data_IF_471801907544
#
_entry.id   IF_471801907544
#
_cell.length_a   1.000
_cell.length_b   1.000
_cell.length_c   1.000
_cell.angle_alpha   90.00
_cell.angle_beta   90.00
_cell.angle_gamma   90.00
#
_symmetry.space_group_name_H-M   'P 1'
#
loop_
_entity.id
_entity.type
_entity.pdbx_description
1 polymer ?
#
# COMPACT_ATOMS: atom_id res chain seq x y z
N UNK A 1 3.50 -44.43 -19.78
CA UNK A 1 4.81 -44.24 -19.79
C UNK A 1 5.49 -43.00 -20.32
N UNK A 2 5.67 -42.20 -19.61
CA UNK A 2 6.04 -40.49 -19.39
C UNK A 2 6.35 -39.41 -20.17
N UNK A 3 5.70 -38.91 -20.71
CA UNK A 3 5.96 -37.88 -22.22
C UNK A 3 6.18 -36.39 -21.54
N UNK A 4 6.87 -36.42 -20.18
CA UNK A 4 7.56 -35.12 -19.60
C UNK A 4 9.35 -35.42 -19.59
N UNK A 5 9.65 -36.43 -20.11
CA UNK A 5 11.30 -36.43 -19.80
C UNK A 5 11.88 -35.97 -21.35
N UNK A 6 11.37 -35.61 -22.11
CA UNK A 6 11.92 -35.12 -23.69
C UNK A 6 11.87 -33.34 -23.94
N UNK A 7 12.04 -32.56 -23.04
CA UNK A 7 12.34 -31.28 -22.86
C UNK A 7 13.12 -30.66 -22.24
N UNK A 8 13.94 -31.58 -21.52
CA UNK A 8 15.15 -30.82 -20.96
C UNK A 8 16.39 -30.82 -21.23
N UNK A 9 16.60 -31.35 -22.72
CA UNK A 9 17.83 -31.90 -23.63
C UNK A 9 18.00 -31.18 -24.33
N UNK A 10 17.88 -29.55 -24.24
CA UNK A 10 17.75 -28.56 -25.75
C UNK A 10 18.41 -27.25 -24.82
N UNK A 11 19.07 -27.21 -24.08
CA UNK A 11 19.69 -25.65 -23.19
C UNK A 11 20.89 -26.38 -23.45
N UNK A 12 21.80 -26.60 -23.81
CA UNK A 12 23.08 -26.63 -23.52
C UNK A 12 23.72 -25.50 -23.55
N UNK A 13 23.63 -24.49 -22.56
CA UNK A 13 24.72 -23.44 -22.18
C UNK A 13 25.90 -23.92 -21.79
N UNK A 14 26.79 -23.99 -22.38
CA UNK A 14 28.09 -24.21 -21.70
C UNK A 14 28.95 -23.19 -21.28
N UNK A 15 29.05 -22.75 -19.99
CA UNK A 15 29.80 -21.41 -19.74
C UNK A 15 31.05 -22.22 -19.37
N UNK A 16 31.81 -22.02 -20.32
CA UNK A 16 33.24 -21.84 -20.08
C UNK A 16 33.90 -21.29 -18.93
N UNK A 17 34.28 -22.16 -18.10
CA UNK A 17 34.71 -21.00 -16.44
C UNK A 17 36.30 -21.01 -17.05
N UNK A 18 37.11 -19.67 -17.41
CA UNK A 18 38.11 -19.64 -16.85
C UNK A 18 38.51 -19.25 -15.63
N UNK A 19 39.23 -20.20 -14.78
CA UNK A 19 39.69 -19.87 -13.69
C UNK A 19 41.32 -19.21 -13.83
N UNK A 20 41.14 -18.09 -13.88
CA UNK A 20 42.76 -17.29 -13.40
C UNK A 20 42.49 -16.50 -12.04
N UNK A 21 43.19 -16.87 -11.12
CA UNK A 21 43.91 -16.23 -10.56
C UNK A 21 42.95 -14.44 -9.49
N UNK A 22 42.96 -15.07 -8.24
CA UNK A 22 42.39 -14.11 -7.21
C UNK A 22 41.44 -13.26 -7.28
N UNK A 23 40.28 -14.08 -6.79
CA UNK A 23 38.88 -13.80 -6.27
C UNK A 23 38.37 -12.43 -5.36
N UNK A 24 38.76 -11.21 -5.71
CA UNK A 24 38.56 -9.94 -4.82
C UNK A 24 36.95 -9.65 -5.63
N UNK A 25 36.00 -9.82 -4.48
CA UNK A 25 34.72 -8.98 -5.11
C UNK A 25 35.05 -7.85 -5.68
N UNK A 26 33.96 -7.14 -6.61
CA UNK A 26 33.85 -6.21 -7.01
C UNK A 26 33.51 -4.90 -5.94
N UNK A 27 32.85 -5.52 -4.96
CA UNK A 27 32.87 -4.67 -3.38
C UNK A 27 34.29 -4.26 -2.62
N UNK A 28 34.89 -5.52 -2.75
CA UNK A 28 36.30 -5.71 -2.42
C UNK A 28 37.59 -4.61 -2.61
N UNK A 29 37.13 -4.37 -3.94
CA UNK A 29 38.44 -3.68 -4.91
C UNK A 29 37.69 -1.90 -4.88
N UNK A 30 36.42 -1.83 -4.41
CA UNK A 30 35.84 -0.73 -4.38
C UNK A 30 35.85 0.16 -3.19
N UNK A 31 36.00 -1.19 -2.05
CA UNK A 31 36.53 -0.75 -0.55
C UNK A 31 37.82 -0.43 -0.53
N UNK A 32 38.59 -0.94 -1.28
CA UNK A 32 40.36 -0.86 -0.91
C UNK A 32 40.88 0.61 -1.54
N UNK A 33 39.71 0.60 -3.32
CA UNK A 33 40.13 1.69 -4.35
C UNK A 33 39.69 3.20 -2.78
N UNK A 34 38.70 3.28 -2.47
CA UNK A 34 38.29 3.90 -1.39
C UNK A 34 39.34 4.68 -0.30
N UNK A 35 39.42 3.41 -0.16
CA UNK A 35 41.05 3.94 1.38
C UNK A 35 42.13 4.27 1.11
N UNK A 36 42.53 3.97 -0.64
CA UNK A 36 43.67 4.36 -0.95
C UNK A 36 43.46 5.93 -1.52
N UNK A 37 42.33 5.92 -1.63
CA UNK A 37 41.58 7.71 -2.09
C UNK A 37 41.53 8.93 -1.57
N UNK A 38 41.53 8.28 0.25
CA UNK A 38 41.31 8.98 1.51
C UNK A 38 42.28 9.10 2.16
N UNK A 39 43.69 8.86 1.88
CA UNK A 39 44.91 9.26 1.49
C UNK A 39 45.30 9.70 3.44
N UNK A 40 46.11 8.56 3.99
CA UNK A 40 46.18 8.58 5.56
C UNK A 40 46.72 10.08 5.89
N UNK A 41 45.97 11.00 5.71
CA UNK A 41 46.26 11.87 6.54
C UNK A 41 46.04 11.98 8.29
N UNK A 42 46.91 11.45 8.98
CA UNK A 42 46.32 11.83 10.28
C UNK A 42 45.51 13.06 11.18
N UNK A 43 44.21 12.52 11.45
CA UNK A 43 43.03 13.25 11.77
C UNK A 43 43.74 13.78 13.09
N UNK A 44 44.49 14.77 13.19
CA UNK A 44 44.46 15.03 14.77
C UNK A 44 42.99 15.25 15.21
N UNK A 45 43.45 14.40 16.77
CA UNK A 45 41.95 13.87 16.98
C UNK A 45 41.88 15.67 17.99
N UNK A 46 40.77 16.78 16.93
CA UNK A 46 40.60 17.92 18.12
C UNK A 46 39.52 17.45 18.64
N UNK A 47 39.87 17.31 19.86
CA UNK A 47 38.89 16.86 20.92
C UNK A 47 37.96 17.87 20.81
N UNK A 48 36.50 17.69 20.38
CA UNK A 48 35.29 18.50 20.26
C UNK A 48 34.64 18.71 21.75
N UNK A 49 34.51 19.41 21.76
CA UNK A 49 33.90 19.98 23.45
C UNK A 49 32.93 19.09 23.60
N UNK A 50 32.52 18.74 24.81
CA UNK A 50 31.24 17.71 25.29
C UNK A 50 30.06 18.14 24.12
N UNK A 51 29.22 18.07 23.20
CA UNK A 51 28.26 18.15 23.23
C UNK A 51 27.72 18.57 24.38
N UNK A 52 27.17 19.50 24.77
CA UNK A 52 25.84 19.24 25.93
C UNK A 52 25.30 18.80 25.52
N UNK A 53 24.87 17.91 26.44
CA UNK A 53 23.69 16.51 25.95
C UNK A 53 22.29 17.51 26.21
N UNK A 54 21.71 17.77 24.60
CA UNK A 54 20.62 18.53 24.81
C UNK A 54 19.75 17.29 25.67
N UNK A 55 19.27 17.66 26.93
CA UNK A 55 18.61 16.51 27.25
C UNK A 55 16.85 17.39 26.75
N UNK A 56 16.71 16.34 25.55
CA UNK A 56 15.38 16.61 25.35
C UNK A 56 14.52 16.63 26.76
N UNK A 57 14.42 17.89 27.34
CA UNK A 57 12.87 18.39 27.62
C UNK A 57 11.91 17.57 26.97
N UNK A 58 10.99 16.67 27.38
CA UNK A 58 9.83 16.36 26.74
C UNK A 58 9.13 17.47 26.79
N UNK A 59 9.08 17.75 26.18
CA UNK A 59 7.84 19.44 26.16
C UNK A 59 6.62 18.22 26.03
N UNK A 60 6.51 18.24 27.18
CA UNK A 60 4.56 17.25 27.87
C UNK A 60 3.72 18.54 27.35
N UNK A 61 3.92 18.65 26.51
CA UNK A 61 2.70 19.66 25.56
C UNK A 61 1.62 18.62 25.89
N UNK A 62 0.54 19.30 26.32
CA UNK A 62 -1.02 18.17 26.23
C UNK A 62 -1.36 17.86 25.03
N UNK A 63 -1.03 18.58 23.92
CA UNK A 63 -1.23 17.99 22.38
C UNK A 63 -1.32 17.13 22.36
N UNK A 64 -0.87 15.68 22.82
CA UNK A 64 -1.40 15.10 22.85
C UNK A 64 -2.37 14.29 22.49
N UNK A 65 -4.13 14.25 22.84
CA UNK A 65 -5.14 14.28 22.97
C UNK A 65 -5.45 14.41 21.31
N UNK A 66 -5.71 15.89 20.98
CA UNK A 66 -6.25 16.54 20.08
C UNK A 66 -5.14 15.72 18.68
N UNK A 67 -4.25 16.03 18.60
CA UNK A 67 -3.42 15.37 17.79
C UNK A 67 -3.53 14.22 17.23
N UNK A 68 -3.69 13.39 18.18
CA UNK A 68 -3.54 12.04 18.05
C UNK A 68 -5.04 11.13 17.53
N UNK A 69 -5.63 12.08 18.10
CA UNK A 69 -7.28 12.08 17.39
C UNK A 69 -7.35 12.16 16.16
N UNK A 70 -6.73 13.61 15.73
CA UNK A 70 -6.48 13.94 14.35
C UNK A 70 -6.43 12.89 13.45
N UNK A 71 -4.70 12.53 13.81
CA UNK A 71 -4.11 11.25 12.92
C UNK A 71 -4.81 10.67 12.82
N UNK A 72 -6.00 9.85 13.81
CA UNK A 72 -6.44 9.05 13.70
C UNK A 72 -7.66 8.75 12.77
N UNK A 73 -8.42 9.89 12.63
CA UNK A 73 -9.59 10.47 11.80
C UNK A 73 -9.23 10.65 10.34
N UNK A 74 -7.93 11.36 9.92
CA UNK A 74 -7.36 11.01 9.12
C UNK A 74 -7.08 9.83 8.16
N UNK A 75 -6.56 8.74 9.47
CA UNK A 75 -6.42 7.63 8.49
C UNK A 75 -7.74 6.95 8.64
N UNK A 76 -8.77 7.18 9.22
CA UNK A 76 -10.13 6.09 9.04
C UNK A 76 -10.30 7.20 7.55
N UNK A 77 -10.43 8.01 7.26
CA UNK A 77 -11.32 9.35 6.39
C UNK A 77 -10.48 8.41 4.64
N UNK A 78 -9.26 8.51 4.99
CA UNK A 78 -8.42 7.55 4.00
C UNK A 78 -8.28 6.65 3.98
N UNK A 79 -8.76 5.05 4.91
CA UNK A 79 -8.91 4.10 4.58
C UNK A 79 -10.37 4.04 4.15
N UNK A 80 -11.42 4.71 4.17
CA UNK A 80 -12.53 4.72 3.89
C UNK A 80 -12.71 5.11 2.17
N UNK A 81 -12.39 5.95 2.10
CA UNK A 81 -11.58 6.59 0.70
C UNK A 81 -11.24 5.22 -0.01
N UNK A 82 -10.37 4.52 0.39
CA UNK A 82 -9.63 3.41 -0.33
C UNK A 82 -10.46 2.22 -0.25
N UNK A 83 -11.55 1.97 0.42
CA UNK A 83 -12.08 1.05 0.59
C UNK A 83 -13.64 1.20 -0.30
N UNK A 84 -14.07 2.40 -0.33
CA UNK A 84 -15.24 3.23 -1.16
C UNK A 84 -14.32 2.67 -3.05
N UNK A 85 -13.44 3.04 -3.03
CA UNK A 85 -12.46 3.02 -4.25
C UNK A 85 -12.51 2.00 -5.12
N UNK A 86 -12.52 0.70 -4.33
CA UNK A 86 -11.82 -0.62 -4.62
C UNK A 86 -13.37 -1.43 -4.52
N UNK A 87 -14.33 -0.85 -3.00
CA UNK A 87 -15.51 -1.05 -4.28
C UNK A 87 -16.27 -0.79 -5.53
N UNK A 88 -16.00 0.22 -5.59
CA UNK A 88 -16.43 0.73 -7.24
C UNK A 88 -16.07 0.28 -8.73
N UNK A 89 -14.46 -0.49 -8.05
CA UNK A 89 -13.75 -1.34 -8.82
C UNK A 89 -14.50 -2.65 -9.31
N UNK A 90 -14.98 -3.48 -7.79
CA UNK A 90 -15.83 -4.37 -7.79
C UNK A 90 -17.20 -4.65 -8.49
N UNK A 91 -18.15 -3.47 -8.37
CA UNK A 91 -19.34 -3.28 -8.83
C UNK A 91 -19.06 -2.74 -10.43
N UNK A 92 -18.26 -2.36 -11.50
CA UNK A 92 -17.83 -1.92 -11.88
C UNK A 92 -17.57 -3.39 -13.22
N UNK A 93 -17.06 -4.20 -12.37
CA UNK A 93 -16.36 -5.37 -12.90
C UNK A 93 -17.81 -6.63 -13.11
N UNK A 94 -18.58 -6.23 -11.74
CA UNK A 94 -19.60 -7.04 -11.90
C UNK A 94 -20.60 -6.32 -13.19
N UNK A 95 -20.88 -5.35 -13.62
CA UNK A 95 -21.43 -4.28 -14.19
C UNK A 95 -20.99 -5.01 -15.81
N UNK A 96 -19.44 -4.94 -15.98
CA UNK A 96 -19.39 -5.71 -17.16
C UNK A 96 -19.05 -7.10 -17.65
N UNK A 97 -19.46 -7.61 -16.44
CA UNK A 97 -19.33 -9.32 -16.90
C UNK A 97 -21.11 -9.53 -16.25
N UNK A 98 -22.16 -8.72 -16.69
CA UNK A 98 -23.47 -9.00 -16.66
C UNK A 98 -24.00 -9.92 -17.51
N UNK A 99 -23.21 -10.10 -18.83
CA UNK A 99 -23.57 -11.02 -19.80
C UNK A 99 -22.49 -12.32 -19.80
N UNK A 100 -21.56 -12.70 -18.86
CA UNK A 100 -20.84 -13.52 -18.78
C UNK A 100 -21.45 -14.59 -18.09
N UNK A 101 -21.39 -15.90 -18.51
CA UNK A 101 -21.91 -17.06 -18.14
C UNK A 101 -21.28 -17.90 -17.02
N UNK A 102 -22.10 -18.12 -16.12
CA UNK A 102 -21.28 -18.73 -14.50
C UNK A 102 -20.80 -17.40 -14.10
N UNK A 103 -20.69 -15.93 -13.92
CA UNK A 103 -19.75 -15.15 -13.08
C UNK A 103 -20.56 -14.68 -11.94
N UNK A 104 -19.69 -15.05 -11.13
CA UNK A 104 -20.48 -14.69 -9.64
C UNK A 104 -19.72 -13.11 -9.17
N UNK A 105 -20.95 -12.33 -9.41
CA UNK A 105 -20.84 -11.32 -8.51
C UNK A 105 -20.33 -11.17 -7.32
N UNK A 106 -19.03 -9.90 -6.75
CA UNK A 106 -18.19 -9.63 -5.78
C UNK A 106 -18.75 -8.05 -5.59
N UNK A 107 -18.40 -8.31 -3.83
CA UNK A 107 -18.71 -7.04 -3.02
C UNK A 107 -18.12 -7.29 -1.88
N UNK A 108 -17.86 -5.88 -1.49
CA UNK A 108 -16.88 -5.81 -0.39
C UNK A 108 -18.40 -5.31 0.96
N UNK A 109 -18.17 -5.37 2.25
CA UNK A 109 -18.76 -4.50 3.22
C UNK A 109 -17.72 -3.48 3.90
N UNK A 110 -17.98 -2.66 3.36
CA UNK A 110 -17.14 -1.28 3.60
C UNK A 110 -17.31 -0.59 5.40
N UNK A 111 -18.56 -0.47 5.84
CA UNK A 111 -18.69 -0.64 7.07
C UNK A 111 -18.59 -1.62 8.26
N UNK A 112 -17.78 -2.81 8.16
CA UNK A 112 -17.66 -4.11 8.79
C UNK A 112 -16.00 -3.60 8.69
N UNK A 113 -15.51 -3.51 7.38
CA UNK A 113 -13.95 -3.41 7.18
C UNK A 113 -13.44 -2.18 7.76
N UNK A 114 -14.17 -0.90 8.09
CA UNK A 114 -13.57 0.30 8.97
C UNK A 114 -13.87 -0.07 10.05
N UNK A 115 -14.88 -0.52 10.92
CA UNK A 115 -15.33 -0.93 12.20
C UNK A 115 -13.48 -1.79 12.89
N UNK A 116 -13.36 -2.81 12.03
CA UNK A 116 -12.31 -3.78 12.43
C UNK A 116 -11.20 -3.15 12.07
N UNK A 117 -10.86 -1.84 11.37
CA UNK A 117 -9.56 -1.46 10.70
C UNK A 117 -8.90 -1.79 9.55
N UNK A 118 -9.78 -2.64 9.13
CA UNK A 118 -9.32 -3.49 7.76
C UNK A 118 -8.81 -2.68 6.53
N UNK A 119 -7.69 -2.81 5.94
CA UNK A 119 -7.80 -1.92 4.87
C UNK A 119 -8.02 -2.46 3.85
N UNK A 120 -7.75 -2.07 2.26
CA UNK A 120 -8.01 -2.86 1.01
C UNK A 120 -7.46 -3.86 0.78
N UNK A 121 -6.26 -4.32 1.42
CA UNK A 121 -5.70 -5.70 1.51
C UNK A 121 -6.51 -6.81 2.08
N UNK A 122 -6.79 -6.02 3.17
CA UNK A 122 -7.26 -7.16 4.09
C UNK A 122 -8.47 -8.00 4.17
N UNK A 123 -9.46 -6.68 3.57
CA UNK A 123 -10.97 -6.88 3.58
C UNK A 123 -11.15 -8.17 2.31
N UNK A 124 -12.47 -8.89 3.17
CA UNK A 124 -12.32 -9.96 2.50
C UNK A 124 -13.80 -9.93 1.46
N UNK A 125 -13.38 -10.27 0.52
CA UNK A 125 -14.61 -10.48 -0.68
C UNK A 125 -15.74 -11.47 -0.24
N UNK A 126 -17.42 -11.06 -0.68
CA UNK A 126 -17.95 -11.96 -0.33
C UNK A 126 -19.06 -11.95 -1.71
N UNK A 127 -19.03 -13.12 -1.79
CA UNK A 127 -20.25 -12.92 -3.24
C UNK A 127 -21.61 -13.47 -2.94
N UNK A 128 -22.35 -12.47 -3.80
CA UNK A 128 -23.85 -12.49 -3.86
C UNK A 128 -24.43 -13.45 -4.45
N UNK A 129 -25.19 -14.08 -3.17
CA UNK A 129 -26.36 -15.17 -4.00
C UNK A 129 -27.39 -14.21 -4.92
N UNK A 130 -27.96 -14.54 -5.82
CA UNK A 130 -28.81 -13.48 -7.11
C UNK A 130 -30.09 -14.24 -6.28
N UNK A 131 -30.63 -12.81 -6.22
CA UNK A 131 -32.68 -12.65 -5.56
C UNK A 131 -33.31 -13.96 -6.90
N UNK A 132 -32.91 -13.79 -7.90
CA UNK A 132 -33.63 -15.42 -8.84
C UNK A 132 -32.23 -15.87 -9.61
N UNK A 133 -32.11 -17.37 -9.65
CA UNK A 133 -31.17 -17.74 -10.19
C UNK A 133 -31.33 -18.02 -11.60
N UNK A 134 -30.35 -17.13 -12.22
CA UNK A 134 -30.08 -16.96 -13.75
C UNK A 134 -29.89 -18.60 -14.62
N UNK A 135 -30.62 -19.23 -15.61
CA UNK A 135 -30.38 -20.27 -16.45
C UNK A 135 -28.92 -20.83 -16.50
N UNK A 136 -27.93 -19.37 -16.40
CA UNK A 136 -26.81 -19.51 -17.11
C UNK A 136 -25.26 -19.62 -15.86
N UNK A 137 -25.83 -19.57 -14.94
CA UNK A 137 -25.35 -19.31 -13.57
C UNK A 137 -24.38 -18.05 -13.21
N UNK A 138 -25.20 -17.47 -13.82
CA UNK A 138 -24.99 -15.67 -13.63
C UNK A 138 -24.69 -15.23 -12.54
N UNK A 139 -24.70 -14.58 -11.43
CA UNK A 139 -25.22 -14.04 -10.71
C UNK A 139 -25.66 -12.22 -10.20
N UNK A 140 -24.96 -12.05 -11.20
CA UNK A 140 -25.38 -10.37 -11.28
C UNK A 140 -26.73 -10.41 -11.56
N UNK A 141 -27.33 -8.82 -10.55
CA UNK A 141 -28.27 -8.20 -10.93
C UNK A 141 -28.22 -7.08 -11.47
N UNK A 142 -28.38 -6.79 -12.59
CA UNK A 142 -28.15 -5.53 -13.51
C UNK A 142 -28.28 -4.33 -12.45
N UNK A 143 -30.03 -4.12 -12.35
CA UNK A 143 -30.85 -3.35 -11.81
C UNK A 143 -29.96 -2.59 -10.49
N UNK A 144 -29.61 -4.05 -9.49
CA UNK A 144 -29.34 -3.87 -8.01
C UNK A 144 -27.55 -3.41 -8.11
N UNK A 145 -26.66 -4.28 -9.23
CA UNK A 145 -25.47 -3.28 -8.96
C UNK A 145 -25.08 -1.94 -9.93
N UNK A 146 -25.97 -1.69 -10.57
CA UNK A 146 -26.16 -0.08 -11.01
C UNK A 146 -26.77 0.69 -9.99
N UNK A 147 -27.68 0.54 -9.10
CA UNK A 147 -28.03 1.20 -7.72
C UNK A 147 -26.86 1.06 -6.92
N UNK A 148 -26.03 -0.01 -6.68
CA UNK A 148 -25.14 0.08 -5.86
C UNK A 148 -23.49 0.76 -6.17
N UNK A 149 -23.76 0.87 -7.22
CA UNK A 149 -22.29 1.88 -7.73
C UNK A 149 -22.53 3.15 -7.48
N UNK A 150 -24.05 3.33 -8.08
CA UNK A 150 -24.64 5.09 -8.05
C UNK A 150 -24.72 5.40 -6.61
N UNK A 151 -25.17 4.91 -5.40
CA UNK A 151 -25.00 4.90 -4.01
C UNK A 151 -23.62 4.60 -3.34
N UNK A 152 -22.98 4.34 -4.09
CA UNK A 152 -20.99 4.03 -3.28
C UNK A 152 -20.91 5.19 -4.02
N UNK A 153 -20.96 5.80 -5.52
CA UNK A 153 -20.13 6.92 -6.19
C UNK A 153 -20.47 8.17 -5.14
N UNK A 154 -21.85 8.09 -4.72
CA UNK A 154 -22.10 9.34 -3.73
C UNK A 154 -21.33 9.02 -2.77
N UNK A 155 -21.18 8.29 -1.65
CA UNK A 155 -20.48 7.67 -0.55
C UNK A 155 -18.94 8.23 -1.38
N UNK A 156 -18.36 7.85 -2.57
CA UNK A 156 -16.88 8.40 -2.38
C UNK A 156 -16.67 9.49 -2.71
N UNK A 157 -17.34 10.23 -2.85
CA UNK A 157 -18.03 11.73 -3.15
C UNK A 157 -17.27 12.30 -2.01
N UNK A 158 -18.08 12.08 -1.08
CA UNK A 158 -18.61 12.26 0.40
C UNK A 158 -17.16 11.98 1.18
N UNK A 159 -16.51 10.63 0.93
CA UNK A 159 -15.32 10.51 1.34
C UNK A 159 -14.03 11.47 1.26
N UNK A 160 -13.91 11.53 -0.09
CA UNK A 160 -12.95 12.56 -0.56
C UNK A 160 -13.36 14.15 0.15
N UNK A 161 -13.99 14.37 0.09
CA UNK A 161 -14.56 15.69 0.97
C UNK A 161 -13.93 15.69 2.58
N UNK A 162 -14.39 14.62 2.97
CA UNK A 162 -13.97 14.37 4.29
C UNK A 162 -12.47 14.51 4.08
N UNK A 163 -11.74 13.97 3.73
CA UNK A 163 -10.24 13.97 3.19
C UNK A 163 -9.82 15.55 3.07
N UNK A 164 -9.86 15.84 2.60
CA UNK A 164 -9.82 17.48 1.70
C UNK A 164 -10.10 18.23 2.92
N UNK A 165 -11.47 18.17 3.84
CA UNK A 165 -11.35 18.86 5.04
C UNK A 165 -10.59 18.71 6.00
N UNK A 166 -10.23 17.87 6.09
CA UNK A 166 -9.11 17.20 6.92
C UNK A 166 -7.74 17.67 6.75
N UNK A 167 -7.58 17.43 5.59
CA UNK A 167 -5.99 18.32 5.41
C UNK A 167 -5.94 19.75 5.58
N UNK A 168 -7.15 20.20 4.93
CA UNK A 168 -7.71 21.89 5.06
C UNK A 168 -7.42 22.24 6.94
N UNK A 169 -8.13 21.42 7.44
CA UNK A 169 -7.76 22.41 8.97
C UNK A 169 -6.16 21.74 9.64
N UNK A 170 -5.51 20.53 8.75
CA UNK A 170 -4.17 20.47 9.45
C UNK A 170 -3.49 22.12 8.73
N UNK A 171 -3.48 22.21 7.65
CA UNK A 171 -3.09 23.49 7.01
C UNK A 171 -3.82 24.92 7.78
N UNK A 172 -4.52 25.08 8.02
CA UNK A 172 -5.09 26.23 9.00
C UNK A 172 -4.44 26.09 10.54
N UNK A 173 -4.22 24.94 11.08
CA UNK A 173 -3.65 24.60 12.27
C UNK A 173 -1.62 25.10 12.08
N UNK A 174 -1.00 24.95 11.07
CA UNK A 174 0.19 25.15 10.81
C UNK A 174 0.26 26.65 10.42
N UNK A 175 -0.65 27.44 9.58
CA UNK A 175 -0.67 28.62 9.87
C UNK A 175 -0.97 29.13 10.93
N UNK A 176 -1.54 28.92 11.83
CA UNK A 176 -2.09 29.39 12.66
C UNK A 176 -0.83 29.40 13.88
N UNK A 177 -0.28 28.54 14.15
CA UNK A 177 0.99 28.50 15.19
C UNK A 177 1.67 29.21 15.34
N UNK A 178 1.62 30.45 16.53
CA UNK A 178 2.72 30.94 16.64
C UNK A 178 3.73 30.28 17.27
N UNK A 179 4.70 31.10 16.25
CA UNK A 179 6.40 30.60 16.90
C UNK A 179 6.91 31.33 18.25
#
# INVERSE_FOLDING_TARGET
MNKIESIQASIGLTVKGSTSAEGKTAGQMFSATLANALGSTPIVAMALPPVATIQHTQFDLPLNLTAAKIWQQVSINERALGLRAYRQELLASNIANADTPGYVAVDIDVEKALKTGKSKDDVSLQFRLPAQGSIDGNTVDMDVERAQFAHNSLMYEYSVDRVKGRFKELDDLLKNTPY
#
